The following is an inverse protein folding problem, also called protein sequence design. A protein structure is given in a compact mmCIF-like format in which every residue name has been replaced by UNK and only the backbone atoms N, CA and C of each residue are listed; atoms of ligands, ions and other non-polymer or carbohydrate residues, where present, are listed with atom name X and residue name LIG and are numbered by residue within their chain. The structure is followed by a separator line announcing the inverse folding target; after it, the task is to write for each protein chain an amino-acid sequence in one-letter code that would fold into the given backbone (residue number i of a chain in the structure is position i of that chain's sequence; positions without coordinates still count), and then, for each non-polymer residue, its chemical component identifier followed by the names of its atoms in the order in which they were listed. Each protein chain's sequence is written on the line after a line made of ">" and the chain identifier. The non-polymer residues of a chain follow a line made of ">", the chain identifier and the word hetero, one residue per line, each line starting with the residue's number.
data_IF_710503737836
#
_entry.id   IF_710503737836
#
_cell.length_a   1.000
_cell.length_b   1.000
_cell.length_c   1.000
_cell.angle_alpha   90.00
_cell.angle_beta   90.00
_cell.angle_gamma   90.00
#
_symmetry.space_group_name_H-M   'P 1'
#
loop_
_entity.id
_entity.type
_entity.pdbx_description
1 polymer ?
#
# COMPACT_ATOMS: atom_id res chain seq x y z
N UNK A 1 -27.99 -12.08 2.46
CA UNK A 1 -26.91 -12.82 3.08
C UNK A 1 -25.69 -11.97 3.78
N UNK A 2 -25.95 -12.68 5.14
CA UNK A 2 -24.59 -11.52 5.56
C UNK A 2 -23.55 -11.85 5.49
N UNK A 3 -22.71 -11.05 5.40
CA UNK A 3 -21.55 -10.75 4.58
C UNK A 3 -20.58 -11.43 5.35
N UNK A 4 -19.43 -12.54 5.09
CA UNK A 4 -18.76 -13.36 6.02
C UNK A 4 -17.78 -12.27 6.53
N UNK A 5 -17.38 -11.67 7.47
CA UNK A 5 -16.62 -10.79 7.66
C UNK A 5 -14.84 -11.46 7.08
N UNK A 6 -14.52 -13.08 7.64
CA UNK A 6 -13.51 -13.53 6.76
C UNK A 6 -13.04 -13.85 5.65
N UNK A 7 -14.06 -13.44 4.64
CA UNK A 7 -13.79 -13.76 3.36
C UNK A 7 -13.79 -12.40 2.70
N UNK A 8 -13.20 -11.64 3.38
CA UNK A 8 -12.52 -10.23 2.56
C UNK A 8 -11.90 -10.21 1.32
N UNK A 9 -10.70 -10.98 1.83
CA UNK A 9 -9.70 -11.52 0.74
C UNK A 9 -10.23 -12.30 -0.73
N UNK A 10 -11.26 -12.85 -0.88
CA UNK A 10 -11.80 -13.59 -1.35
C UNK A 10 -12.68 -11.96 -2.77
N UNK A 11 -13.32 -10.94 -1.77
CA UNK A 11 -13.78 -10.12 -2.52
C UNK A 11 -12.74 -9.26 -3.17
N UNK A 12 -11.58 -8.90 -2.42
CA UNK A 12 -10.51 -8.33 -2.89
C UNK A 12 -10.09 -9.01 -3.89
N UNK A 13 -9.58 -10.01 -4.07
CA UNK A 13 -9.42 -10.50 -5.48
C UNK A 13 -10.32 -10.74 -7.00
N UNK A 14 -11.56 -10.69 -6.15
CA UNK A 14 -12.79 -10.53 -7.15
C UNK A 14 -12.32 -8.82 -7.87
N UNK A 15 -12.22 -8.19 -7.27
CA UNK A 15 -12.22 -6.85 -7.45
C UNK A 15 -10.82 -6.81 -8.04
N UNK A 16 -9.83 -6.74 -7.87
CA UNK A 16 -8.44 -6.74 -8.59
C UNK A 16 -8.21 -7.61 -10.07
N UNK A 17 -8.98 -8.96 -9.95
CA UNK A 17 -9.54 -9.47 -11.55
C UNK A 17 -9.79 -8.69 -12.10
N UNK A 18 -10.84 -7.99 -11.32
CA UNK A 18 -11.76 -6.85 -12.26
C UNK A 18 -10.92 -5.57 -13.01
N UNK A 19 -9.68 -5.18 -12.04
CA UNK A 19 -9.00 -4.60 -12.56
C UNK A 19 -8.14 -4.25 -13.77
N UNK A 20 -7.73 -5.65 -13.54
CA UNK A 20 -6.67 -6.14 -14.00
C UNK A 20 -7.22 -6.46 -15.47
N UNK A 21 -8.30 -7.17 -15.79
CA UNK A 21 -9.18 -7.32 -17.24
C UNK A 21 -9.42 -5.61 -17.44
N UNK A 22 -9.73 -4.86 -17.12
CA UNK A 22 -10.59 -3.39 -17.21
C UNK A 22 -9.10 -3.07 -17.70
N UNK A 23 -7.77 -2.65 -17.41
CA UNK A 23 -6.51 -2.15 -17.43
C UNK A 23 -5.92 -3.23 -18.72
N UNK A 24 -6.01 -4.35 -19.38
CA UNK A 24 -5.80 -5.13 -20.54
C UNK A 24 -6.67 -4.64 -21.22
N UNK A 25 -8.13 -4.36 -21.30
CA UNK A 25 -9.24 -3.37 -22.22
C UNK A 25 -8.10 -2.04 -22.50
N UNK A 26 -7.22 -1.47 -22.43
CA UNK A 26 -7.04 -0.01 -22.15
C UNK A 26 -7.73 0.90 -21.43
N UNK A 27 -8.52 0.33 -20.18
CA UNK A 27 -9.26 1.36 -19.39
C UNK A 27 -8.38 1.84 -18.87
N UNK A 28 -7.52 3.48 -18.98
CA UNK A 28 -6.94 3.98 -17.13
C UNK A 28 -7.73 5.08 -16.41
N UNK A 29 -9.05 4.85 -17.16
CA UNK A 29 -9.92 5.97 -15.96
C UNK A 29 -10.59 5.17 -14.89
N UNK A 30 -9.49 5.20 -13.41
CA UNK A 30 -10.10 4.30 -12.11
C UNK A 30 -11.41 4.39 -12.23
N UNK A 31 -12.17 5.72 -12.11
CA UNK A 31 -13.47 5.93 -11.63
C UNK A 31 -14.75 5.37 -12.67
N UNK A 32 -14.31 4.61 -13.57
CA UNK A 32 -15.04 3.44 -14.53
C UNK A 32 -14.87 2.47 -14.70
N UNK A 33 -13.80 1.80 -13.52
CA UNK A 33 -13.55 0.59 -12.94
C UNK A 33 -14.31 -0.11 -11.87
N UNK A 34 -14.46 0.56 -11.11
CA UNK A 34 -15.26 -0.11 -9.38
C UNK A 34 -16.93 0.68 -9.77
N UNK A 35 -17.93 0.13 -9.67
CA UNK A 35 -19.68 1.01 -9.34
C UNK A 35 -19.06 1.37 -7.92
N UNK A 36 -20.09 2.16 -7.45
CA UNK A 36 -20.37 2.87 -6.17
C UNK A 36 -20.19 1.84 -5.03
N UNK A 37 -21.14 0.71 -5.25
CA UNK A 37 -20.97 -0.22 -4.30
C UNK A 37 -19.58 -1.23 -3.85
N UNK A 38 -18.39 -1.30 -5.00
CA UNK A 38 -17.63 -1.82 -4.61
C UNK A 38 -16.60 -0.83 -4.11
N UNK A 39 -16.59 0.39 -4.70
CA UNK A 39 -16.05 1.65 -3.97
C UNK A 39 -16.44 1.48 -2.78
N UNK A 40 -17.54 1.48 -2.28
CA UNK A 40 -17.95 1.45 -0.69
C UNK A 40 -17.47 0.14 0.14
N UNK A 41 -17.05 -1.65 -0.48
CA UNK A 41 -16.33 -2.26 -0.24
C UNK A 41 -14.92 -2.48 0.02
N UNK A 42 -14.47 -1.79 -0.81
CA UNK A 42 -13.47 -1.35 -1.24
C UNK A 42 -12.46 -0.66 0.33
N UNK A 43 -13.61 0.44 0.84
CA UNK A 43 -13.40 1.18 1.74
C UNK A 43 -13.41 0.97 3.14
N UNK A 44 -14.53 -0.25 3.35
CA UNK A 44 -14.54 -1.29 4.09
C UNK A 44 -13.37 -2.02 4.25
N UNK A 45 -12.54 -2.58 3.62
CA UNK A 45 -10.95 -2.94 3.53
C UNK A 45 -10.07 -2.03 3.66
N UNK A 46 -10.28 -0.57 3.88
CA UNK A 46 -9.34 -0.01 4.35
C UNK A 46 -8.70 0.50 3.25
N UNK A 47 -8.74 -0.09 1.69
CA UNK A 47 -8.57 0.44 0.45
C UNK A 47 -9.18 1.44 -0.25
N UNK A 48 -8.23 2.04 -1.01
CA UNK A 48 -8.96 3.38 -2.55
C UNK A 48 -8.67 2.15 -3.42
N UNK A 49 -9.78 2.68 -4.41
CA UNK A 49 -9.79 2.50 -6.30
C UNK A 49 -8.21 2.15 -6.93
N UNK A 50 -7.77 3.62 -6.26
CA UNK A 50 -6.67 3.92 -7.31
C UNK A 50 -5.39 3.09 -6.54
N UNK A 51 -5.35 2.74 -5.30
CA UNK A 51 -4.40 1.94 -5.01
C UNK A 51 -4.65 0.03 -5.41
N UNK A 52 -5.76 -0.02 -5.55
CA UNK A 52 -5.94 -1.57 -6.76
C UNK A 52 -5.82 -1.40 -7.61
N UNK A 53 -6.28 -0.63 -8.19
CA UNK A 53 -5.97 -0.35 -9.78
C UNK A 53 -4.22 -0.41 -10.14
N UNK A 54 -3.44 0.74 -8.93
CA UNK A 54 -2.09 0.18 -9.48
C UNK A 54 -1.50 -0.98 -9.52
N UNK A 55 -1.52 -1.99 -8.47
CA UNK A 55 -1.52 -2.66 -8.45
C UNK A 55 -2.04 -4.21 -9.18
N UNK A 56 -3.08 -3.77 -10.17
CA UNK A 56 -3.59 -4.75 -11.51
C UNK A 56 -2.54 -3.67 -12.25
N UNK A 57 -2.44 -3.11 -12.05
CA UNK A 57 -1.31 -2.39 -13.95
C UNK A 57 0.06 -2.75 -13.19
N UNK A 58 0.47 -2.86 -12.04
CA UNK A 58 2.07 -2.78 -11.98
C UNK A 58 1.77 -4.99 -11.55
N UNK A 59 1.03 -5.52 -12.35
CA UNK A 59 0.91 -6.63 -12.25
C UNK A 59 2.08 -8.02 -12.93
N UNK A 60 2.69 -7.00 -13.50
CA UNK A 60 4.13 -7.96 -14.26
C UNK A 60 5.28 -8.18 -13.69
N UNK A 61 5.21 -6.96 -12.49
CA UNK A 61 6.52 -6.77 -11.43
C UNK A 61 5.70 -6.92 -9.60
N UNK A 62 4.46 -7.07 -9.76
CA UNK A 62 4.03 -7.06 -8.27
C UNK A 62 2.81 -8.32 -8.61
N UNK A 63 3.33 -8.88 -7.58
CA UNK A 63 2.16 -10.36 -7.50
C UNK A 63 1.07 -10.46 -6.71
N UNK A 64 0.13 -10.71 -6.99
CA UNK A 64 -1.30 -10.79 -6.09
C UNK A 64 -1.24 -10.58 -4.93
N UNK A 65 -0.06 -11.89 -4.54
CA UNK A 65 0.00 -12.08 -2.92
C UNK A 65 0.55 -11.13 -2.27
N UNK A 66 1.58 -10.30 -2.66
CA UNK A 66 2.69 -9.31 -2.15
C UNK A 66 0.89 -7.84 -1.92
N UNK A 67 -0.08 -7.88 -3.02
CA UNK A 67 -0.74 -7.08 -3.37
C UNK A 67 -1.68 -7.42 -1.64
N UNK A 68 -2.02 -8.44 -2.32
CA UNK A 68 -3.18 -8.87 -0.60
C UNK A 68 -2.25 -8.57 0.37
N UNK A 69 -1.17 -8.75 0.65
CA UNK A 69 -0.42 -8.77 2.18
C UNK A 69 -0.57 -7.06 2.52
N UNK A 70 0.19 -6.58 1.55
CA UNK A 70 0.15 -4.71 1.81
C UNK A 70 -1.00 -4.19 1.94
N UNK A 71 -2.36 -5.00 0.72
CA UNK A 71 -3.94 -4.22 1.96
C UNK A 71 -4.33 -5.21 2.94
N UNK A 72 -3.41 -6.22 3.64
CA UNK A 72 -4.09 -6.99 4.68
C UNK A 72 -3.21 -6.27 5.97
N UNK A 73 -2.01 -5.62 6.36
CA UNK A 73 -1.47 -4.99 6.95
C UNK A 73 -1.68 -3.40 7.39
N UNK A 74 -2.46 -2.97 5.79
CA UNK A 74 -3.29 -1.83 5.64
C UNK A 74 -4.59 -1.90 6.31
N UNK A 75 -5.32 -2.98 6.24
CA UNK A 75 -6.35 -3.24 6.81
C UNK A 75 -6.40 -3.85 8.40
N UNK A 76 -5.34 -4.17 8.59
CA UNK A 76 -5.03 -4.16 10.24
C UNK A 76 -5.10 -3.30 10.98
N UNK A 77 -4.46 -2.04 10.34
CA UNK A 77 -4.39 -1.19 11.11
C UNK A 77 -5.32 -0.14 10.74
N UNK A 78 -6.17 -0.03 10.10
CA UNK A 78 -7.46 0.43 9.44
C UNK A 78 -8.04 0.08 10.41
N UNK A 79 -8.83 -1.05 11.42
CA UNK A 79 -9.11 -1.47 12.08
C UNK A 79 -8.61 -1.08 13.32
N UNK A 80 -7.60 -1.70 13.60
CA UNK A 80 -6.90 -1.61 14.96
C UNK A 80 -6.32 -0.13 15.84
N UNK A 81 -6.07 0.44 14.62
CA UNK A 81 -5.28 1.91 15.43
C UNK A 81 -6.43 2.63 14.39
N UNK A 82 -7.00 3.20 13.87
CA UNK A 82 -8.01 4.08 13.47
C UNK A 82 -8.96 3.65 13.42
N UNK A 83 -9.93 2.45 14.34
CA UNK A 83 -11.23 1.98 14.72
C UNK A 83 -12.00 1.63 13.19
N UNK A 84 -11.59 1.69 12.60
CA UNK A 84 -12.09 1.76 11.16
C UNK A 84 -12.78 2.97 10.86
N UNK A 85 -12.06 3.98 10.64
CA UNK A 85 -12.49 5.57 10.73
C UNK A 85 -11.29 6.60 9.73
N UNK A 86 -11.72 6.99 8.69
CA UNK A 86 -10.63 7.05 7.57
C UNK A 86 -10.02 8.12 8.01
N UNK A 87 -8.81 8.07 8.03
CA UNK A 87 -7.85 10.02 8.26
C UNK A 87 -8.65 11.07 7.23
N UNK A 88 -8.61 12.27 7.40
CA UNK A 88 -8.95 13.14 6.74
C UNK A 88 -7.82 13.66 5.99
N UNK A 89 -6.47 13.24 6.33
CA UNK A 89 -5.40 13.75 5.86
C UNK A 89 -4.66 13.18 4.31
N UNK A 90 -4.19 14.12 3.90
CA UNK A 90 -3.15 13.39 2.56
C UNK A 90 -2.15 13.96 2.67
N UNK A 91 -0.75 12.88 2.90
CA UNK A 91 0.29 13.06 2.35
C UNK A 91 0.76 13.94 0.94
N UNK A 92 1.31 14.55 0.88
CA UNK A 92 1.68 15.37 -0.06
C UNK A 92 2.88 15.31 -0.40
N UNK A 93 3.03 15.50 -2.24
CA UNK A 93 3.89 15.14 -2.88
C UNK A 93 5.42 16.13 -2.71
N UNK A 94 5.11 17.24 -2.32
CA UNK A 94 6.23 18.22 -1.44
C UNK A 94 7.14 17.60 -0.47
N UNK A 95 6.20 16.90 0.23
CA UNK A 95 6.96 16.64 1.83
C UNK A 95 7.76 15.47 2.02
N UNK A 96 8.02 14.81 0.88
CA UNK A 96 8.50 13.49 0.43
C UNK A 96 9.72 14.03 -0.01
N UNK A 97 10.88 13.23 0.55
CA UNK A 97 12.20 13.00 0.67
C UNK A 97 12.70 12.59 -0.55
N UNK A 98 13.83 13.27 -1.00
CA UNK A 98 14.18 12.95 -2.67
C UNK A 98 14.69 11.42 -2.95
N UNK A 99 14.20 11.11 -4.33
CA UNK A 99 14.83 10.14 -4.53
C UNK A 99 15.93 9.50 -4.72
N UNK A 100 17.30 10.27 -4.00
CA UNK A 100 18.33 10.10 -3.81
C UNK A 100 18.65 10.43 -2.63
N UNK A 101 18.10 10.83 -1.95
CA UNK A 101 18.21 11.04 -0.43
C UNK A 101 18.26 9.66 0.61
N UNK A 102 19.22 9.70 1.11
CA UNK A 102 19.70 8.87 2.05
C UNK A 102 19.98 8.87 3.63
N UNK A 103 19.12 7.56 4.44
CA UNK A 103 19.94 7.91 5.80
C UNK A 103 20.78 6.78 6.50
N UNK A 104 21.35 7.65 6.58
CA UNK A 104 23.28 6.80 6.97
C UNK A 104 23.23 5.52 6.01
N UNK A 105 23.24 6.24 5.01
CA UNK A 105 24.11 5.27 3.65
C UNK A 105 23.36 4.71 2.89
N UNK A 106 21.56 4.68 3.24
CA UNK A 106 20.72 3.70 2.47
C UNK A 106 20.19 4.92 1.96
N UNK A 107 20.23 4.82 0.60
CA UNK A 107 19.40 5.72 -0.40
C UNK A 107 17.96 5.06 -0.69
N UNK A 108 16.82 6.01 -0.62
CA UNK A 108 15.23 5.89 -0.63
C UNK A 108 14.89 5.59 0.87
N UNK A 109 15.46 4.70 1.70
CA UNK A 109 15.13 5.21 3.03
C UNK A 109 14.07 5.65 3.42
N UNK A 110 15.01 7.42 3.57
CA UNK A 110 14.26 8.36 4.27
C UNK A 110 12.46 8.48 2.85
N UNK A 111 12.46 8.17 1.72
CA UNK A 111 11.56 8.84 0.52
C UNK A 111 10.20 7.67 1.31
N UNK A 112 10.80 6.05 1.49
CA UNK A 112 9.74 4.97 1.45
C UNK A 112 9.04 5.09 3.02
N UNK A 113 10.05 6.06 4.00
CA UNK A 113 9.15 6.31 5.66
C UNK A 113 7.50 6.79 5.71
N UNK A 114 7.72 7.54 5.04
CA UNK A 114 6.84 8.32 4.70
C UNK A 114 5.61 8.21 3.73
N UNK A 115 6.04 7.33 3.17
CA UNK A 115 4.84 6.62 1.72
C UNK A 115 4.46 5.35 2.86
N UNK A 116 5.00 4.51 3.75
CA UNK A 116 4.93 3.57 4.30
C UNK A 116 3.70 3.42 5.05
N UNK A 117 4.12 5.00 6.19
CA UNK A 117 3.06 5.56 7.45
C UNK A 117 1.97 6.21 6.33
N UNK A 118 1.76 6.87 5.00
CA UNK A 118 0.83 7.18 4.67
C UNK A 118 0.01 5.88 3.92
N UNK A 119 0.70 4.90 3.60
CA UNK A 119 -0.38 3.75 3.24
C UNK A 119 -0.71 3.56 4.33
N UNK A 120 0.08 3.01 5.82
CA UNK A 120 -0.87 2.70 6.38
C UNK A 120 -2.27 3.30 7.40
N UNK A 121 -1.86 4.57 7.12
CA UNK A 121 -3.11 5.77 7.81
C UNK A 121 -4.16 6.11 6.26
N UNK A 122 -3.78 5.20 5.32
CA UNK A 122 -4.58 5.53 4.28
C UNK A 122 -4.81 6.82 3.70
N UNK A 123 -3.73 7.95 3.67
CA UNK A 123 -3.13 8.99 3.51
C UNK A 123 -2.44 9.48 2.01
N UNK A 124 -2.28 8.21 1.18
CA UNK A 124 -1.48 8.46 0.11
C UNK A 124 -2.44 9.10 -1.28
N UNK A 125 -2.15 10.19 -1.74
CA UNK A 125 -2.83 10.95 -2.92
C UNK A 125 -2.76 9.70 -3.88
N UNK A 126 -3.52 10.04 -4.89
CA UNK A 126 -3.32 9.11 -5.91
C UNK A 126 -2.73 9.20 -6.80
N UNK A 127 -1.72 9.69 -7.25
CA UNK A 127 -0.69 9.94 -7.69
C UNK A 127 0.69 9.08 -6.81
N UNK A 128 0.42 9.02 -5.77
CA UNK A 128 1.40 7.76 -5.32
C UNK A 128 0.84 6.73 -4.87
N UNK A 129 1.63 5.45 -5.46
CA UNK A 129 1.22 4.16 -4.60
C UNK A 129 2.87 4.01 -3.70
N UNK A 130 1.95 2.93 -2.76
CA UNK A 130 3.22 2.27 -2.17
C UNK A 130 3.73 0.93 -2.66
N UNK A 131 4.84 0.52 -2.82
CA UNK A 131 5.54 -0.43 -3.50
C UNK A 131 5.30 -0.32 -5.16
N UNK A 132 6.12 1.08 -5.42
CA UNK A 132 6.14 1.18 -6.78
C UNK A 132 7.59 0.95 -7.02
N UNK A 133 7.90 1.28 -8.81
CA UNK A 133 8.80 -0.24 -9.17
C UNK A 133 10.49 0.79 -8.30
N UNK A 134 10.25 1.94 -8.01
CA UNK A 134 11.33 2.41 -7.28
C UNK A 134 11.36 1.76 -5.70
N UNK A 135 10.13 1.42 -4.59
CA UNK A 135 10.16 1.01 -3.62
C UNK A 135 10.60 -0.61 -3.60
N UNK A 136 9.99 -1.29 -5.12
CA UNK A 136 10.35 -2.84 -5.22
C UNK A 136 12.01 -3.05 -5.47
N UNK A 137 12.27 -1.98 -6.04
CA UNK A 137 13.92 -1.46 -5.71
C UNK A 137 14.88 -1.87 -4.91
N UNK A 138 14.25 -1.30 -3.64
CA UNK A 138 14.59 -1.29 -2.65
C UNK A 138 14.27 -2.08 -1.62
N UNK A 139 13.04 -2.43 -1.99
CA UNK A 139 12.76 -3.82 -1.18
C UNK A 139 13.37 -5.44 -1.87
N UNK A 140 14.05 -5.21 -3.00
CA UNK A 140 14.89 -6.34 -3.80
C UNK A 140 16.44 -6.51 -3.31
N UNK A 141 17.04 -5.02 -2.52
CA UNK A 141 18.37 -4.94 -2.68
C UNK A 141 18.48 -5.44 -1.08
N UNK A 142 17.51 -4.88 -0.19
CA UNK A 142 17.44 -5.64 1.10
C UNK A 142 16.66 -6.31 1.94
N UNK A 143 16.41 -7.28 0.46
CA UNK A 143 15.77 -8.49 0.69
C UNK A 143 13.88 -8.33 2.07
N UNK A 144 13.66 -7.04 2.00
CA UNK A 144 12.68 -6.96 2.62
C UNK A 144 10.85 -7.24 2.00
N UNK A 145 10.27 -8.01 2.28
CA UNK A 145 8.86 -8.41 1.83
C UNK A 145 8.22 -6.87 2.00
N UNK A 146 7.59 -5.78 1.35
CA UNK A 146 6.97 -4.76 1.58
C UNK A 146 5.56 -5.02 2.36
N UNK A 147 5.38 -6.10 2.79
CA UNK A 147 3.89 -6.17 3.56
C UNK A 147 4.72 -6.05 5.10
N UNK A 148 6.21 -6.52 5.38
CA UNK A 148 6.78 -6.68 6.47
C UNK A 148 7.10 -5.31 6.72
N UNK A 149 7.92 -4.61 5.60
CA UNK A 149 8.18 -3.05 6.45
C UNK A 149 7.07 -2.78 6.66
N UNK A 150 5.70 -2.54 5.70
CA UNK A 150 4.77 -1.79 6.62
C UNK A 150 4.36 -2.37 7.69
N UNK A 151 4.73 -3.54 8.47
CA UNK A 151 4.34 -4.08 9.73
C UNK A 151 5.44 -3.77 10.61
N UNK A 152 6.36 -3.68 10.32
CA UNK A 152 7.95 -2.93 11.08
C UNK A 152 7.59 -1.20 11.36
N UNK A 153 7.35 -0.56 10.14
CA UNK A 153 6.89 0.62 10.19
C UNK A 153 5.65 1.17 11.36
N UNK A 154 4.83 0.46 11.17
CA UNK A 154 3.58 -0.33 12.22
C UNK A 154 4.44 -0.16 13.85
N UNK A 155 5.00 -1.26 14.26
CA UNK A 155 5.64 -1.78 15.51
C UNK A 155 6.29 -0.52 15.99
N UNK A 156 6.83 -0.34 15.17
CA UNK A 156 7.79 1.33 15.24
C UNK A 156 7.17 2.76 16.05
N UNK A 157 5.88 2.61 15.19
CA UNK A 157 5.53 3.77 15.67
C UNK A 157 5.83 4.56 14.40
N UNK A 158 6.36 4.56 13.48
CA UNK A 158 7.41 5.30 12.45
C UNK A 158 8.45 6.00 12.90
N UNK A 159 8.66 5.64 14.03
CA UNK A 159 10.36 5.73 14.48
C UNK A 159 11.41 5.92 13.70
N UNK A 160 11.86 6.58 12.97
CA UNK A 160 13.32 6.33 11.43
C UNK A 160 14.27 5.58 11.97
N UNK A 161 14.77 5.78 13.58
CA UNK A 161 15.85 4.79 14.00
C UNK A 161 15.81 2.92 14.02
N UNK A 162 14.81 2.64 14.15
CA UNK A 162 13.96 1.49 14.69
C UNK A 162 13.52 0.96 13.51
N UNK A 163 12.98 1.80 12.00
CA UNK A 163 13.10 1.12 10.94
C UNK A 163 14.73 1.26 10.12
N UNK A 164 15.49 2.28 10.77
CA UNK A 164 16.71 2.01 9.84
C UNK A 164 17.62 0.55 10.47
N UNK A 165 17.56 -0.13 11.68
CA UNK A 165 18.22 -0.84 12.79
C UNK A 165 17.33 -1.89 11.90
N UNK A 166 16.22 -2.00 11.65
CA UNK A 166 15.51 -3.40 10.80
C UNK A 166 16.37 -3.51 9.22
N UNK A 167 16.18 -2.03 8.82
CA UNK A 167 16.87 -2.67 7.52
C UNK A 167 18.27 -2.70 7.20
N UNK A 168 18.94 -2.22 8.36
CA UNK A 168 20.70 -2.45 8.44
C UNK A 168 20.72 -4.16 8.77
N UNK A 169 19.88 -4.21 10.43
CA UNK A 169 20.37 -5.71 10.37
C UNK A 169 19.80 -6.81 9.53
N UNK A 170 18.84 -7.00 8.63
CA UNK A 170 18.55 -7.95 7.68
C UNK A 170 17.81 -8.66 9.30
N UNK A 171 16.63 -10.01 8.52
CA UNK A 171 16.19 -10.72 9.77
C UNK A 171 17.03 -11.39 10.41
#
# INVERSE_FOLDING_TARGET
>A
MKTVNYGWQQRLRELYDKAQVKYSNDNRKVETIFTPREVNLLREFGAKPMELYDYAEDSSDLDWETALLITAARRDYFIQEQGSVWSNKTLKMEDLPAKTEELEGIVWLPRIIPKAIGRLRGELPNELMFCCGGDRKFFRAHDIHPADFLRMVWAAKGKPEKILAYVKNGK
#
